data_IF_507232011583
#
_entry.id   IF_507232011583
#
_cell.length_a   1.000
_cell.length_b   1.000
_cell.length_c   1.000
_cell.angle_alpha   90.00
_cell.angle_beta   90.00
_cell.angle_gamma   90.00
#
_symmetry.space_group_name_H-M   'P 1'
#
loop_
_entity.id
_entity.type
_entity.pdbx_description
1 polymer ?
#
# COMPACT_ATOMS: atom_id res chain seq x y z
N UNK A 1 18.07 10.13 9.40
CA UNK A 1 17.02 9.68 9.88
C UNK A 1 15.35 10.53 10.87
N UNK A 2 14.98 11.40 10.24
CA UNK A 2 13.88 12.05 11.01
C UNK A 2 13.34 10.69 11.73
N UNK A 3 13.19 10.84 13.12
CA UNK A 3 12.05 10.27 14.17
C UNK A 3 10.95 10.17 13.82
N UNK A 4 10.12 9.33 13.99
CA UNK A 4 8.74 8.85 13.69
C UNK A 4 8.03 9.50 14.55
N UNK A 5 6.77 10.39 14.24
CA UNK A 5 5.97 10.89 15.07
C UNK A 5 5.56 9.97 15.99
N UNK A 6 5.72 10.12 17.22
CA UNK A 6 4.80 9.31 18.32
C UNK A 6 3.63 8.12 17.68
N UNK A 7 2.63 9.24 17.20
CA UNK A 7 1.51 9.07 17.12
C UNK A 7 1.61 7.84 15.79
N UNK A 8 2.13 8.33 14.75
CA UNK A 8 2.36 7.21 13.33
C UNK A 8 2.78 5.69 14.31
N UNK A 9 3.94 5.93 15.01
CA UNK A 9 4.20 4.50 15.95
C UNK A 9 3.29 3.87 16.20
N UNK A 10 2.24 4.62 17.09
CA UNK A 10 1.38 3.90 17.47
C UNK A 10 0.25 2.79 16.92
N UNK A 11 -0.01 3.89 15.40
CA UNK A 11 -1.05 3.28 14.81
C UNK A 11 -0.38 2.44 13.93
N UNK A 12 1.12 2.30 13.29
CA UNK A 12 1.77 1.76 12.84
C UNK A 12 1.89 -0.07 13.46
N UNK A 13 1.70 0.55 14.86
CA UNK A 13 2.33 -1.22 15.57
C UNK A 13 1.06 -2.06 15.62
N UNK A 14 -0.48 -1.34 15.23
CA UNK A 14 -1.57 -1.85 15.61
C UNK A 14 -2.18 -2.90 13.81
N UNK A 15 -1.27 -2.35 13.08
CA UNK A 15 -1.47 -2.94 11.54
C UNK A 15 -1.49 -4.23 11.25
N UNK A 16 -2.42 -4.93 10.92
CA UNK A 16 -2.57 -5.99 10.51
C UNK A 16 -2.67 -6.37 8.76
N UNK A 17 -3.24 -5.39 7.62
CA UNK A 17 -3.50 -5.51 7.03
C UNK A 17 -3.17 -4.02 6.08
N UNK A 18 -2.34 -4.02 4.80
CA UNK A 18 -1.30 -3.13 4.05
C UNK A 18 -2.40 -3.00 2.78
N UNK A 19 -3.36 -2.28 2.76
CA UNK A 19 -4.01 -2.01 1.49
C UNK A 19 -3.12 -0.63 0.60
N UNK A 20 -3.09 -1.41 -0.67
CA UNK A 20 -2.38 -0.31 -1.61
C UNK A 20 -3.04 0.11 -2.98
N UNK A 21 -2.99 1.04 -2.78
CA UNK A 21 -3.28 1.51 -4.24
C UNK A 21 -2.38 0.96 -5.33
N UNK A 22 -2.32 0.56 -6.67
CA UNK A 22 -1.72 0.79 -8.16
C UNK A 22 -0.54 1.25 -8.50
N UNK A 23 -1.67 2.38 -9.32
CA UNK A 23 -0.90 3.33 -10.28
C UNK A 23 -1.01 4.33 -9.85
N UNK A 24 0.69 4.92 -9.37
CA UNK A 24 0.78 5.73 -8.71
C UNK A 24 1.60 5.54 -7.18
N UNK A 25 1.13 4.27 -6.46
CA UNK A 25 1.68 3.16 -5.68
C UNK A 25 2.55 2.61 -5.78
N UNK A 26 2.18 1.81 -6.50
CA UNK A 26 3.29 0.41 -6.78
C UNK A 26 3.95 0.71 -7.94
N UNK A 27 3.60 1.36 -8.67
CA UNK A 27 4.05 2.25 -10.18
C UNK A 27 4.13 3.59 -10.13
N UNK A 28 5.16 4.10 -11.03
CA UNK A 28 5.16 5.49 -11.40
C UNK A 28 4.15 6.30 -11.83
N UNK A 29 2.65 5.22 -11.90
CA UNK A 29 1.46 6.07 -12.37
C UNK A 29 1.53 6.33 -13.46
N UNK A 30 2.72 5.70 -14.23
CA UNK A 30 3.17 6.07 -16.29
C UNK A 30 1.48 4.98 -16.62
N UNK A 31 1.28 5.18 -17.66
CA UNK A 31 0.33 4.35 -18.68
C UNK A 31 1.29 3.93 -20.24
N UNK A 32 1.55 3.07 -20.01
CA UNK A 32 2.60 2.35 -21.18
C UNK A 32 2.01 1.24 -21.96
N UNK A 33 1.17 1.45 -22.85
CA UNK A 33 0.81 0.86 -23.92
C UNK A 33 1.21 0.92 -25.35
N UNK A 34 1.43 -0.55 -25.65
CA UNK A 34 2.57 -0.48 -27.30
C UNK A 34 0.83 -0.01 -28.86
N UNK A 35 1.35 -0.01 -29.85
CA UNK A 35 0.48 0.39 -30.92
C UNK A 35 -0.56 -1.05 -31.18
N UNK A 36 -0.30 -1.83 -30.45
CA UNK A 36 -1.00 -3.84 -30.19
C UNK A 36 -2.27 -3.49 -28.79
N UNK A 37 -2.03 -2.20 -28.44
CA UNK A 37 -2.73 -1.66 -27.11
C UNK A 37 -1.55 -3.14 -25.95
N UNK A 38 -1.06 -3.49 -25.84
CA UNK A 38 -0.34 -4.41 -24.67
C UNK A 38 0.17 -3.50 -23.99
N UNK A 39 -0.29 -3.73 -22.47
CA UNK A 39 0.02 -2.70 -21.51
C UNK A 39 1.16 -3.37 -20.71
N UNK A 40 2.54 -2.29 -20.49
CA UNK A 40 3.40 -2.53 -19.81
C UNK A 40 3.71 -1.92 -18.35
N UNK A 41 3.73 -2.34 -16.93
CA UNK A 41 3.45 -1.77 -15.76
C UNK A 41 5.52 -1.90 -15.26
N UNK A 42 5.93 -0.56 -14.68
CA UNK A 42 7.55 -0.60 -13.80
C UNK A 42 6.79 -1.16 -12.44
N UNK A 43 7.60 -2.58 -11.90
CA UNK A 43 7.04 -2.14 -10.27
C UNK A 43 8.52 -2.24 -9.84
N UNK A 44 8.65 -1.81 -8.82
CA UNK A 44 10.17 -1.51 -8.16
C UNK A 44 10.30 -3.14 -7.23
N UNK A 45 11.74 -3.68 -7.29
CA UNK A 45 11.81 -5.24 -6.77
C UNK A 45 11.99 -4.19 -5.33
N UNK A 46 12.35 -3.32 -4.54
CA UNK A 46 12.32 -2.59 -3.12
C UNK A 46 11.06 -2.97 -2.42
N UNK A 47 9.91 -2.62 -3.29
CA UNK A 47 8.44 -2.68 -2.98
C UNK A 47 8.12 -4.14 -2.95
N UNK A 48 8.27 -5.13 -3.71
CA UNK A 48 8.15 -6.25 -3.84
C UNK A 48 8.42 -7.10 -2.78
N UNK A 49 10.13 -7.09 -2.32
CA UNK A 49 10.48 -7.49 -1.25
C UNK A 49 9.67 -6.63 0.66
N UNK A 50 9.24 -5.59 0.19
CA UNK A 50 8.81 -4.86 1.25
C UNK A 50 7.57 -6.10 1.64
N UNK A 51 6.75 -5.97 0.39
CA UNK A 51 5.66 -6.93 0.46
C UNK A 51 5.98 -8.49 1.03
N UNK A 52 7.06 -9.05 0.74
CA UNK A 52 6.92 -10.60 1.29
C UNK A 52 7.58 -10.68 2.07
N UNK A 53 8.21 -9.24 2.81
CA UNK A 53 8.61 -9.25 4.81
C UNK A 53 7.32 -8.96 5.18
N UNK A 54 6.66 -7.98 5.29
CA UNK A 54 5.24 -7.93 6.15
C UNK A 54 4.29 -9.33 5.69
N UNK A 55 4.38 -9.85 4.63
CA UNK A 55 3.32 -11.36 4.85
C UNK A 55 4.13 -12.35 5.71
N UNK A 56 5.86 -12.58 5.28
CA UNK A 56 6.93 -13.38 6.42
C UNK A 56 6.07 -13.25 7.79
N UNK A 57 5.92 -11.38 8.35
CA UNK A 57 6.17 -11.40 9.49
C UNK A 57 4.55 -11.31 10.15
N UNK A 58 3.31 -11.63 9.57
CA UNK A 58 2.02 -12.00 9.72
C UNK A 58 1.40 -11.09 9.34
N UNK A 59 1.48 -9.66 8.38
CA UNK A 59 0.85 -8.72 8.38
C UNK A 59 0.52 -8.80 6.54
N UNK A 60 -0.94 -9.24 6.50
CA UNK A 60 -1.63 -9.50 5.04
C UNK A 60 -1.51 -8.12 4.20
N UNK A 61 -1.28 -8.14 2.97
CA UNK A 61 -1.13 -7.20 1.82
C UNK A 61 -2.40 -7.58 1.08
N UNK A 62 -3.10 -6.35 0.77
CA UNK A 62 -3.97 -6.18 -0.60
C UNK A 62 -4.08 -5.01 -1.49
N UNK A 63 -4.14 -5.17 -2.68
CA UNK A 63 -4.12 -4.36 -3.91
C UNK A 63 -5.61 -3.95 -4.43
N UNK A 64 -5.78 -2.71 -4.28
CA UNK A 64 -7.42 -1.99 -4.66
C UNK A 64 -6.96 -0.96 -6.14
N UNK A 65 -7.11 -1.14 -6.91
CA UNK A 65 -7.01 -0.47 -8.21
C UNK A 65 -8.41 0.03 -8.51
N UNK A 66 -9.06 1.22 -9.67
CA UNK A 66 -9.78 1.54 -10.26
C UNK A 66 -9.34 0.51 -11.77
N UNK A 67 -8.55 0.45 -12.55
CA UNK A 67 -8.20 -0.26 -13.88
C UNK A 67 -8.13 -1.67 -13.58
N UNK A 68 -8.27 -2.58 -14.89
CA UNK A 68 -8.01 -3.62 -15.02
C UNK A 68 -6.74 -3.77 -15.94
N UNK A 69 -5.92 -4.88 -15.37
CA UNK A 69 -4.23 -5.50 -15.66
C UNK A 69 -4.28 -6.70 -15.88
N UNK A 70 -3.84 -7.11 -17.13
CA UNK A 70 -3.15 -8.44 -16.60
C UNK A 70 -1.87 -8.78 -16.16
N UNK A 71 -0.96 -7.67 -16.03
CA UNK A 71 0.22 -7.51 -15.25
C UNK A 71 0.47 -6.98 -14.36
N UNK A 72 -0.68 -6.37 -13.55
CA UNK A 72 -1.17 -6.85 -12.20
C UNK A 72 -1.32 -7.75 -11.41
N UNK A 73 -2.53 -8.56 -11.97
CA UNK A 73 -2.64 -9.98 -11.75
C UNK A 73 -1.44 -11.11 -11.93
N UNK A 74 -0.28 -10.82 -12.72
CA UNK A 74 1.06 -11.68 -12.11
C UNK A 74 1.67 -11.09 -11.39
N UNK A 75 2.13 -9.63 -11.45
CA UNK A 75 2.89 -9.29 -10.03
C UNK A 75 2.31 -9.70 -8.67
N UNK A 76 0.52 -9.89 -8.79
CA UNK A 76 -0.30 -9.70 -7.62
C UNK A 76 0.66 -12.04 -7.21
N UNK A 77 0.28 -12.25 -8.13
CA UNK A 77 0.72 -13.88 -8.16
C UNK A 77 1.96 -14.40 -7.73
N UNK A 78 2.98 -13.38 -8.30
CA UNK A 78 4.49 -13.84 -8.18
C UNK A 78 4.73 -13.19 -6.42
N UNK A 79 4.02 -12.05 -5.95
CA UNK A 79 4.52 -11.88 -4.32
C UNK A 79 3.06 -12.46 -3.66
N UNK A 80 2.81 -13.58 -3.99
CA UNK A 80 1.30 -14.73 -3.28
C UNK A 80 0.82 -13.53 -2.43
N UNK A 81 0.26 -11.89 -3.16
CA UNK A 81 -0.90 -11.46 -2.74
C UNK A 81 -2.31 -11.95 -3.21
N UNK A 82 -3.23 -12.18 -2.15
CA UNK A 82 -4.09 -13.07 -2.17
C UNK A 82 -5.54 -11.95 -2.36
N UNK A 83 -5.59 -10.98 -1.54
CA UNK A 83 -6.11 -9.97 -1.80
C UNK A 83 -6.25 -8.61 -3.15
N UNK A 84 -6.71 -9.15 -4.01
CA UNK A 84 -6.63 -8.29 -5.33
C UNK A 84 -8.03 -7.68 -6.17
N UNK A 85 -8.12 -6.68 -6.45
CA UNK A 85 -9.53 -6.21 -6.71
C UNK A 85 -8.96 -5.03 -7.28
N UNK A 86 -9.84 -5.14 -8.57
CA UNK A 86 -9.50 -4.64 -10.07
C UNK A 86 -10.85 -4.08 -10.67
N UNK A 87 -10.55 -2.64 -11.20
CA UNK A 87 -12.18 -2.57 -12.17
C UNK A 87 -12.51 -1.89 -10.63
N UNK A 88 -12.61 -1.35 -10.13
CA UNK A 88 -12.76 -0.55 -8.22
C UNK A 88 -13.46 0.48 -8.70
N UNK A 89 -14.85 0.91 -8.33
CA UNK A 89 -15.44 1.97 -8.99
C UNK A 89 -15.50 2.93 -7.71
N UNK A 90 -15.80 2.07 -7.09
CA UNK A 90 -16.04 2.94 -5.56
C UNK A 90 -15.25 1.92 -4.28
N UNK A 91 -13.65 2.87 -4.08
CA UNK A 91 -12.94 2.16 -3.64
C UNK A 91 -13.67 1.81 -1.56
N UNK A 92 -14.22 3.00 -1.01
CA UNK A 92 -14.62 3.22 -0.32
C UNK A 92 -15.59 1.97 0.48
N UNK A 93 -16.64 1.81 -0.78
CA UNK A 93 -17.28 0.15 -0.50
C UNK A 93 -17.03 -0.70 -0.64
N UNK A 94 -15.80 -0.87 -1.32
CA UNK A 94 -15.16 -2.26 -1.42
C UNK A 94 -14.10 -2.27 -0.32
N UNK A 95 -13.53 -1.16 0.57
CA UNK A 95 -13.19 -1.37 1.83
C UNK A 95 -14.10 -1.91 3.02
N UNK A 96 -14.82 -1.13 2.80
CA UNK A 96 -15.94 -1.99 3.75
C UNK A 96 -16.02 -3.21 3.61
N UNK A 97 -16.20 -3.70 2.20
CA UNK A 97 -16.67 -5.40 2.54
C UNK A 97 -14.85 -6.35 2.96
N UNK A 98 -13.99 -5.58 2.83
CA UNK A 98 -12.64 -6.22 2.76
C UNK A 98 -12.63 -6.13 4.55
N UNK A 99 -12.83 -4.98 5.49
CA UNK A 99 -12.92 -4.93 6.78
C UNK A 99 -13.62 -6.21 7.04
N UNK A 100 -15.49 -6.26 6.94
CA UNK A 100 -15.94 -6.92 7.15
C UNK A 100 -15.61 -8.37 6.78
N UNK A 101 -15.37 -8.86 5.87
CA UNK A 101 -14.68 -10.32 5.14
C UNK A 101 -13.37 -10.56 6.29
N UNK A 102 -12.55 -9.70 6.55
CA UNK A 102 -11.40 -10.26 7.43
C UNK A 102 -11.57 -9.75 8.94
N UNK A 103 -13.07 -9.49 9.32
CA UNK A 103 -12.70 -9.17 10.44
C UNK A 103 -12.19 -8.15 11.19
N UNK A 104 -11.40 -7.43 10.45
CA UNK A 104 -10.38 -6.37 10.88
C UNK A 104 -11.27 -5.12 11.72
N UNK A 105 -10.58 -3.86 12.30
CA UNK A 105 -10.99 -2.70 12.59
C UNK A 105 -9.99 -1.53 11.85
N UNK A 106 -10.82 -0.77 11.87
CA UNK A 106 -10.06 0.31 10.98
C UNK A 106 -8.44 0.33 11.81
N UNK A 107 -8.55 0.86 12.77
CA UNK A 107 -7.32 0.88 14.09
C UNK A 107 -6.17 -0.20 13.30
N UNK A 108 -6.98 -1.51 13.19
CA UNK A 108 -5.85 -2.66 12.35
C UNK A 108 -5.38 -2.51 10.84
N UNK A 109 -5.69 -1.68 9.87
CA UNK A 109 -5.72 -1.14 8.52
C UNK A 109 -5.01 0.07 8.19
N UNK A 110 -4.07 -0.06 7.38
CA UNK A 110 -3.68 1.05 6.72
C UNK A 110 -3.47 1.06 5.01
N UNK A 111 -3.74 1.94 4.57
CA UNK A 111 -3.86 2.32 3.04
C UNK A 111 -2.62 2.98 2.44
N UNK A 112 -2.28 3.12 1.67
CA UNK A 112 -1.32 3.79 0.86
C UNK A 112 -2.26 4.04 -0.55
N UNK A 113 -2.41 5.45 -0.57
CA UNK A 113 -2.59 6.02 -1.80
C UNK A 113 -2.19 7.42 -2.19
N UNK A 114 -2.13 7.38 -3.75
CA UNK A 114 -1.57 8.68 -3.96
C UNK A 114 -2.42 10.12 -5.02
N UNK A 115 -4.03 9.73 -5.08
CA UNK A 115 -4.88 10.64 -5.67
C UNK A 115 -6.54 10.44 -5.01
N UNK A 116 -6.97 11.64 -5.28
CA UNK A 116 -8.50 12.15 -5.01
C UNK A 116 -9.13 11.19 -4.53
N UNK A 117 -9.04 10.35 -5.14
CA UNK A 117 -10.27 8.32 -5.19
C UNK A 117 -9.77 7.44 -4.29
N UNK A 118 -8.51 7.90 -3.78
CA UNK A 118 -8.50 7.37 -2.42
C UNK A 118 -8.63 7.64 -0.85
N UNK A 119 -9.11 9.27 -1.22
CA UNK A 119 -9.77 10.26 -0.31
C UNK A 119 -10.39 9.79 0.93
N UNK A 120 -11.74 9.06 0.43
CA UNK A 120 -12.41 8.40 1.08
C UNK A 120 -12.00 6.97 1.99
N UNK A 121 -11.54 6.68 1.51
CA UNK A 121 -10.37 5.05 2.44
C UNK A 121 -9.50 5.70 3.55
N UNK A 122 -8.42 6.73 2.93
CA UNK A 122 -7.48 7.33 3.96
C UNK A 122 -8.19 8.01 4.73
N UNK A 123 -9.44 8.77 4.66
CA UNK A 123 -10.31 8.99 6.35
C UNK A 123 -11.32 8.04 6.96
N UNK A 124 -10.59 6.77 6.79
CA UNK A 124 -11.22 5.68 7.71
C UNK A 124 -10.37 4.66 8.29
N UNK A 125 -9.39 4.61 6.95
CA UNK A 125 -8.06 4.02 8.05
C UNK A 125 -7.55 4.50 9.03
N UNK A 126 -6.81 3.39 10.52
CA UNK A 126 -6.41 3.75 11.33
C UNK A 126 -4.81 4.49 11.05
N UNK A 127 -4.10 3.38 9.71
CA UNK A 127 -2.84 4.70 9.23
C UNK A 127 -3.36 4.92 7.87
N UNK A 128 -3.49 6.21 7.37
CA UNK A 128 -3.36 6.71 6.24
C UNK A 128 -2.16 6.98 5.65
N UNK A 129 -1.79 6.53 4.44
CA UNK A 129 -0.53 7.13 4.00
C UNK A 129 -0.39 7.83 2.60
N UNK A 130 0.27 8.50 2.17
CA UNK A 130 0.44 9.30 0.90
C UNK A 130 1.89 8.95 0.47
N UNK A 131 2.30 8.83 -0.78
CA UNK A 131 3.48 8.54 -1.57
C UNK A 131 3.86 10.02 -1.68
N UNK A 132 4.96 9.92 -1.35
CA UNK A 132 6.13 11.40 -1.67
C UNK A 132 5.44 12.15 -2.89
N UNK A 133 5.01 11.57 -3.63
CA UNK A 133 4.73 12.63 -5.33
C UNK A 133 2.93 12.61 -5.04
N UNK A 134 2.23 11.92 -4.35
CA UNK A 134 0.79 12.01 -4.22
C UNK A 134 0.19 13.09 -4.56
N UNK A 135 -0.78 13.49 -4.53
CA UNK A 135 -1.60 14.76 -4.80
C UNK A 135 -2.11 15.46 -3.49
N UNK A 136 -1.52 16.73 -3.63
CA UNK A 136 -1.48 17.89 -2.36
C UNK A 136 -2.54 17.53 -1.41
N UNK A 137 -3.78 17.48 -2.08
CA UNK A 137 -5.05 17.42 -1.53
C UNK A 137 -5.50 16.13 -0.44
N UNK A 138 -4.40 15.09 -0.42
CA UNK A 138 -4.24 14.36 0.49
C UNK A 138 -3.59 14.65 1.84
N UNK A 139 -2.64 15.09 1.70
CA UNK A 139 -1.84 15.72 2.77
C UNK A 139 -2.10 15.89 3.77
N UNK A 140 -3.29 16.72 3.90
CA UNK A 140 -4.08 16.88 5.18
C UNK A 140 -4.77 15.88 5.71
N UNK A 141 -4.78 14.90 4.60
CA UNK A 141 -5.39 13.24 5.54
C UNK A 141 -4.84 12.47 5.82
N UNK A 142 -3.41 12.81 5.41
CA UNK A 142 -2.30 11.58 5.59
C UNK A 142 -1.74 11.54 7.28
N UNK A 143 -1.63 10.77 7.99
CA UNK A 143 -0.90 10.37 9.16
C UNK A 143 0.50 10.34 8.86
N UNK A 144 1.12 9.88 7.48
CA UNK A 144 2.66 9.77 6.96
C UNK A 144 2.48 9.73 5.37
N UNK A 145 3.33 10.67 4.84
CA UNK A 145 3.81 10.89 3.88
C UNK A 145 5.78 10.56 3.36
N UNK A 146 5.18 9.49 2.98
CA UNK A 146 6.77 8.71 2.16
C UNK A 146 7.78 9.91 1.98
N UNK A 147 8.96 9.49 1.89
CA UNK A 147 10.15 10.52 1.11
C UNK A 147 10.41 9.67 -0.19
N UNK A 148 9.68 8.39 -0.35
CA UNK A 148 10.08 7.73 -1.53
C UNK A 148 8.54 8.15 -2.65
N UNK A 149 8.90 8.09 -3.75
CA UNK A 149 8.13 8.69 -5.09
C UNK A 149 7.09 7.23 -5.06
N UNK A 150 5.84 7.23 -5.16
CA UNK A 150 5.28 6.05 -5.88
C UNK A 150 5.95 5.14 -7.13
N UNK A 151 5.89 3.53 -6.82
CA UNK A 151 7.08 2.98 -7.61
C UNK A 151 8.27 2.79 -7.93
N UNK A 152 9.03 3.94 -6.24
CA UNK A 152 10.34 4.25 -6.15
C UNK A 152 10.83 3.51 -4.56
N UNK A 153 10.35 2.92 -4.40
CA UNK A 153 10.47 2.34 -2.78
C UNK A 153 9.30 2.85 -2.03
N UNK A 154 8.37 3.63 -2.20
CA UNK A 154 7.66 3.98 -1.31
C UNK A 154 7.14 2.50 -0.65
N UNK A 155 6.35 1.95 -1.24
CA UNK A 155 6.05 0.51 0.00
C UNK A 155 6.69 -0.14 0.44
N UNK A 156 7.82 0.15 0.14
CA UNK A 156 9.34 -0.63 0.99
C UNK A 156 9.51 0.37 1.89
N UNK A 157 9.32 1.91 2.27
CA UNK A 157 9.06 2.34 3.07
C UNK A 157 8.13 2.02 3.85
N UNK A 158 7.09 2.29 3.80
CA UNK A 158 5.95 1.89 4.44
C UNK A 158 6.30 0.61 5.29
N UNK A 159 6.75 -0.63 4.49
CA UNK A 159 7.21 -2.00 4.92
C UNK A 159 7.92 -2.03 6.40
N UNK A 160 8.87 -1.13 6.15
CA UNK A 160 9.97 -0.88 6.96
C UNK A 160 9.44 -0.32 8.45
N UNK A 161 8.67 1.15 8.30
CA UNK A 161 7.80 1.55 9.28
C UNK A 161 6.79 0.38 9.69
N UNK A 162 6.60 -0.28 9.57
CA UNK A 162 5.11 -1.32 10.07
C UNK A 162 6.25 -2.17 10.88
N UNK A 163 7.40 -2.91 10.13
CA UNK A 163 7.68 -3.71 10.68
C UNK A 163 8.91 -3.43 12.17
N UNK A 164 9.26 -2.01 11.88
CA UNK A 164 10.18 -1.25 13.10
C UNK A 164 8.95 -1.23 14.34
N UNK A 165 7.85 -0.23 13.83
CA UNK A 165 6.98 -0.32 14.98
C UNK A 165 6.18 -1.30 15.55
N UNK A 166 6.20 -2.65 14.95
CA UNK A 166 6.23 -4.02 15.35
C UNK A 166 6.84 -4.92 16.33
N UNK A 167 8.45 -3.99 16.15
CA UNK A 167 9.63 -4.56 16.64
C UNK A 167 10.57 -6.06 16.10
N UNK A 168 9.56 -6.28 14.72
CA UNK A 168 9.75 -7.63 14.05
C UNK A 168 11.23 -7.25 13.24
N UNK A 169 11.48 -6.15 13.23
CA UNK A 169 12.77 -5.78 12.03
C UNK A 169 14.16 -6.54 12.78
N UNK A 170 14.51 -6.46 14.01
CA UNK A 170 15.66 -7.44 14.04
C UNK A 170 15.52 -9.06 13.82
N UNK A 171 14.49 -9.64 13.90
CA UNK A 171 14.05 -10.99 13.65
C UNK A 171 14.56 -11.37 12.37
N UNK A 172 14.29 -10.45 11.31
CA UNK A 172 14.68 -10.48 9.87
C UNK A 172 15.79 -10.19 9.53
N UNK A 173 16.98 -9.66 10.32
CA UNK A 173 17.99 -9.41 10.35
C UNK A 173 19.24 -10.59 10.84
N UNK A 174 18.53 -11.27 12.07
CA UNK A 174 19.17 -12.46 12.43
C UNK A 174 18.82 -13.90 11.66
N UNK A 175 18.30 -13.62 10.56
CA UNK A 175 17.64 -15.21 9.55
C UNK A 175 18.74 -14.74 8.47
#
# INVERSE_FOLDING_TARGET
>A
MKTLPTSVRKKAANIRLLLLDVDGVLTDGRIIIDDRGVETKHFHVRDGQGISLLKRCGIDVGFITGRSSKVVRHRAQELRVSLVFQGVQDKLLLYEQIKKKTRLTDEQIAYVGDDIIDLPVLRCVGLAVMVGDGSAELKPHADYVTLAKGGMGAVREVADLLLKAQRKWSDLLTR
#
